data_IF_974703339125
#
_entry.id   IF_974703339125
#
_cell.length_a   1.000
_cell.length_b   1.000
_cell.length_c   1.000
_cell.angle_alpha   90.00
_cell.angle_beta   90.00
_cell.angle_gamma   90.00
#
_symmetry.space_group_name_H-M   'P 1'
#
loop_
_entity.id
_entity.type
_entity.pdbx_description
1 polymer ?
#
# COMPACT_ATOMS: atom_id res chain seq x y z
N UNK A 1 22.38 -4.97 -10.04
CA UNK A 1 21.83 -5.94 -9.55
C UNK A 1 20.28 -5.28 -9.17
N UNK A 2 19.14 -5.54 -10.12
CA UNK A 2 18.27 -4.52 -9.22
C UNK A 2 17.73 -5.46 -7.85
N UNK A 3 17.49 -4.44 -6.88
CA UNK A 3 17.05 -4.82 -5.32
C UNK A 3 15.40 -5.28 -5.64
N UNK A 4 15.07 -6.68 -5.47
CA UNK A 4 13.63 -6.74 -5.01
C UNK A 4 13.10 -6.14 -3.94
N UNK A 5 11.64 -5.51 -4.10
CA UNK A 5 10.97 -4.76 -3.37
C UNK A 5 10.10 -5.48 -2.91
N UNK A 6 9.95 -5.31 -1.70
CA UNK A 6 9.00 -6.67 -0.52
C UNK A 6 7.46 -6.25 -1.20
N UNK A 7 6.74 -6.66 -2.24
CA UNK A 7 5.34 -6.79 -3.07
C UNK A 7 4.34 -7.03 -1.80
N UNK A 8 3.74 -6.39 -1.57
CA UNK A 8 2.42 -7.25 -0.80
C UNK A 8 1.37 -7.58 -1.87
N UNK A 9 1.36 -7.50 -2.96
CA UNK A 9 0.91 -8.49 -4.16
C UNK A 9 1.38 -9.94 -3.78
N UNK A 10 2.73 -9.96 -3.47
CA UNK A 10 3.28 -11.53 -3.24
C UNK A 10 2.44 -12.02 -1.90
N UNK A 11 1.62 -12.76 -1.55
CA UNK A 11 0.63 -13.03 -0.36
C UNK A 11 2.26 -13.63 0.89
N UNK A 12 3.04 -14.14 0.62
CA UNK A 12 3.82 -14.35 1.42
C UNK A 12 4.52 -12.88 2.28
N UNK A 13 5.03 -11.69 1.59
CA UNK A 13 5.21 -10.71 2.54
C UNK A 13 3.81 -9.86 2.96
N UNK A 14 2.51 -9.99 2.25
CA UNK A 14 1.46 -9.42 3.24
C UNK A 14 1.46 -10.46 4.76
N UNK A 15 1.44 -12.02 4.62
CA UNK A 15 1.54 -12.71 5.63
C UNK A 15 2.63 -12.27 6.51
N UNK A 16 3.82 -12.28 6.61
CA UNK A 16 4.80 -11.50 7.10
C UNK A 16 4.76 -10.27 7.62
N UNK A 17 4.31 -9.30 7.22
CA UNK A 17 3.72 -8.29 7.63
C UNK A 17 2.63 -8.43 8.66
N UNK A 18 1.90 -8.84 7.85
CA UNK A 18 0.13 -9.04 9.46
C UNK A 18 1.02 -9.68 10.41
N UNK A 19 2.10 -10.78 10.67
CA UNK A 19 2.34 -11.54 11.48
C UNK A 19 3.14 -10.73 12.42
N UNK A 20 4.08 -9.92 11.68
CA UNK A 20 5.52 -8.66 12.48
C UNK A 20 4.19 -8.16 12.81
N UNK A 21 3.56 -7.34 12.59
CA UNK A 21 2.81 -6.32 13.96
C UNK A 21 1.56 -6.91 14.38
N UNK A 22 1.61 -8.09 14.60
CA UNK A 22 0.23 -8.70 15.20
C UNK A 22 -1.02 -9.05 15.13
N UNK A 23 -1.18 -8.84 13.75
CA UNK A 23 -2.67 -8.86 13.41
C UNK A 23 -3.51 -9.66 12.74
N UNK A 24 -4.70 -9.79 13.59
CA UNK A 24 -5.20 -10.91 13.86
C UNK A 24 -6.31 -11.06 12.58
N UNK A 25 -6.61 -12.05 11.53
CA UNK A 25 -7.43 -11.94 10.19
C UNK A 25 -9.06 -12.43 10.77
N UNK A 26 -9.64 -11.76 10.80
CA UNK A 26 -10.87 -11.22 11.31
C UNK A 26 -11.88 -11.32 10.53
N UNK A 27 -11.94 -11.86 9.58
CA UNK A 27 -12.90 -12.97 8.18
C UNK A 27 -14.12 -12.00 8.44
N UNK A 28 -14.82 -12.03 9.83
CA UNK A 28 -16.02 -11.74 10.13
C UNK A 28 -16.27 -9.94 9.81
N UNK A 29 -15.07 -8.98 9.90
CA UNK A 29 -15.33 -7.79 9.33
C UNK A 29 -14.74 -7.65 7.85
N UNK A 30 -15.05 -8.52 7.19
CA UNK A 30 -14.54 -8.50 5.69
C UNK A 30 -13.14 -8.11 5.53
N UNK A 31 -12.27 -7.89 6.69
CA UNK A 31 -11.00 -7.74 6.72
C UNK A 31 -10.15 -8.44 5.76
N UNK A 32 -9.73 -8.71 4.49
CA UNK A 32 -8.87 -9.20 3.29
C UNK A 32 -7.93 -8.67 2.74
N UNK A 33 -6.47 -8.84 3.19
CA UNK A 33 -5.46 -8.35 3.04
C UNK A 33 -4.78 -9.01 2.06
N UNK A 34 -5.24 -9.76 1.63
CA UNK A 34 -5.12 -10.71 0.16
C UNK A 34 -5.45 -10.05 -0.86
N UNK A 35 -4.62 -9.46 -1.58
CA UNK A 35 -5.04 -8.69 -3.20
C UNK A 35 -3.85 -9.67 -3.97
N UNK A 36 -4.62 -9.89 -4.92
CA UNK A 36 -3.84 -10.71 -6.13
C UNK A 36 -3.30 -9.88 -6.68
N UNK A 37 -1.67 -10.11 -7.29
CA UNK A 37 -0.69 -9.04 -7.96
C UNK A 37 -1.31 -8.92 -9.31
N UNK A 38 -2.25 -9.87 -9.86
CA UNK A 38 -2.28 -9.50 -11.53
C UNK A 38 -3.63 -8.44 -11.84
N UNK A 39 -4.38 -8.40 -10.52
CA UNK A 39 -5.65 -7.21 -10.57
C UNK A 39 -4.93 -6.00 -10.16
N UNK A 40 -3.80 -5.92 -9.01
CA UNK A 40 -3.51 -4.90 -8.80
C UNK A 40 -2.94 -4.61 -10.41
N UNK A 41 -1.83 -4.99 -11.15
CA UNK A 41 -1.38 -4.55 -12.16
C UNK A 41 -2.55 -4.14 -13.03
N UNK A 42 -3.15 -5.39 -12.99
CA UNK A 42 -4.49 -4.37 -14.37
C UNK A 42 -5.51 -3.00 -13.75
N UNK A 43 -5.44 -3.03 -12.59
CA UNK A 43 -6.07 -1.48 -12.25
C UNK A 43 -4.97 -0.74 -12.54
N UNK A 44 -3.72 -0.29 -11.98
CA UNK A 44 -2.58 0.52 -12.67
C UNK A 44 -2.52 0.26 -14.36
N UNK A 45 -2.49 -0.39 -14.37
CA UNK A 45 -2.53 -0.37 -16.35
C UNK A 45 -3.95 -0.10 -16.94
N UNK A 46 -5.13 0.10 -16.69
CA UNK A 46 -6.34 0.21 -16.69
C UNK A 46 -6.50 1.71 -16.24
N UNK A 47 -6.16 2.09 -15.20
CA UNK A 47 -5.78 4.25 -14.73
C UNK A 47 -4.92 4.83 -15.78
N UNK A 48 -4.30 4.77 -15.98
CA UNK A 48 -3.60 5.59 -16.92
C UNK A 48 -2.67 6.35 -16.23
N UNK A 49 -2.42 5.69 -15.30
CA UNK A 49 -1.41 6.81 -14.06
C UNK A 49 0.09 6.73 -14.79
N UNK A 50 0.61 7.94 -14.87
CA UNK A 50 2.29 7.57 -15.43
C UNK A 50 3.10 8.79 -14.47
N UNK A 51 4.31 8.98 -14.76
CA UNK A 51 5.01 9.75 -14.01
C UNK A 51 4.93 11.32 -13.84
N UNK A 52 3.77 11.87 -14.43
CA UNK A 52 3.75 12.99 -14.55
C UNK A 52 2.40 13.11 -13.31
N UNK A 53 2.02 11.83 -12.87
CA UNK A 53 0.77 12.12 -11.32
C UNK A 53 1.23 12.27 -10.40
N UNK A 54 0.17 13.07 -10.03
CA UNK A 54 0.07 12.78 -8.14
C UNK A 54 -1.17 12.07 -7.87
N UNK A 55 -1.05 11.15 -6.73
CA UNK A 55 -2.27 10.33 -6.59
C UNK A 55 -2.58 10.73 -5.18
N UNK A 56 -3.88 10.53 -4.64
CA UNK A 56 -4.07 10.66 -3.39
C UNK A 56 -5.18 9.32 -3.23
N UNK A 57 -4.53 8.92 -1.86
CA UNK A 57 -5.43 7.37 -2.10
C UNK A 57 -5.92 7.46 -0.56
N UNK A 58 -6.90 7.19 -0.10
CA UNK A 58 -7.85 7.62 0.77
C UNK A 58 -7.84 5.92 1.15
N UNK A 59 -7.67 5.86 2.65
CA UNK A 59 -7.72 4.20 3.32
C UNK A 59 -6.73 3.50 2.48
N UNK A 60 -5.29 3.45 3.04
CA UNK A 60 -4.28 2.58 2.06
C UNK A 60 -4.43 1.39 2.73
N UNK A 61 -4.92 1.12 4.12
CA UNK A 61 -4.65 0.02 4.77
C UNK A 61 -3.44 -0.33 5.63
N UNK A 62 -2.96 -1.39 4.94
CA UNK A 62 -1.48 -1.64 4.56
C UNK A 62 -0.47 -1.17 4.23
N UNK A 63 -1.15 -0.50 2.93
CA UNK A 63 -0.26 -0.37 1.24
C UNK A 63 -0.14 -1.00 0.47
N UNK A 64 -0.69 -1.88 0.36
CA UNK A 64 -0.82 -2.69 -0.60
C UNK A 64 -0.87 -2.02 -2.09
N UNK A 65 -2.01 -1.38 -2.62
CA UNK A 65 -2.48 -0.82 -3.18
C UNK A 65 -1.04 0.35 -3.70
N UNK A 66 -0.90 1.14 -2.03
CA UNK A 66 -0.10 2.53 -2.60
C UNK A 66 1.49 2.30 -3.14
N UNK A 67 2.11 0.47 -2.85
CA UNK A 67 3.25 0.37 -3.40
C UNK A 67 2.67 0.18 -4.64
N UNK A 68 1.83 -0.29 -5.56
CA UNK A 68 1.83 0.29 -6.89
C UNK A 68 1.60 1.07 -7.68
N UNK A 69 0.50 1.94 -6.94
CA UNK A 69 0.52 3.74 -7.42
C UNK A 69 1.64 4.38 -7.23
N UNK A 70 2.92 3.77 -6.26
CA UNK A 70 3.69 5.11 -6.05
C UNK A 70 4.91 4.18 -6.67
N UNK A 71 5.24 2.92 -7.63
CA UNK A 71 5.68 2.58 -8.94
C UNK A 71 5.18 3.05 -10.31
N UNK A 72 3.75 3.59 -10.29
CA UNK A 72 2.97 3.97 -11.55
C UNK A 72 3.56 5.71 -11.17
N UNK A 73 3.30 6.47 -10.40
CA UNK A 73 3.27 7.82 -10.18
C UNK A 73 4.55 8.77 -10.23
N UNK A 74 4.27 9.80 -9.80
CA UNK A 74 4.75 10.43 -9.76
C UNK A 74 5.03 10.61 -8.36
N UNK A 75 4.19 10.78 -7.64
CA UNK A 75 4.21 10.92 -5.85
C UNK A 75 2.68 10.52 -5.45
N UNK A 76 3.06 9.69 -4.57
CA UNK A 76 1.61 9.15 -3.90
C UNK A 76 1.52 9.46 -2.36
N UNK A 77 0.02 10.56 -2.11
CA UNK A 77 -0.23 11.15 -0.62
C UNK A 77 -1.26 9.60 -0.30
N UNK A 78 -1.00 8.90 0.54
CA UNK A 78 -2.07 7.98 1.39
C UNK A 78 -2.59 8.92 2.69
N UNK A 79 -3.74 8.56 2.86
CA UNK A 79 -4.19 9.22 4.40
C UNK A 79 -4.86 7.80 4.63
N UNK A 80 -4.45 7.68 6.11
CA UNK A 80 -5.12 6.72 6.67
C UNK A 80 -5.30 6.90 8.20
N UNK A 81 -6.45 7.15 8.25
CA UNK A 81 -7.15 7.36 10.05
C UNK A 81 -6.76 6.69 10.98
N UNK A 82 -6.68 5.42 10.65
CA UNK A 82 -6.14 4.60 11.63
C UNK A 82 -4.78 4.24 12.26
N UNK A 83 -4.15 5.28 13.02
CA UNK A 83 -3.25 5.10 13.58
C UNK A 83 -2.32 4.55 13.71
N UNK A 84 -3.26 3.16 14.25
CA UNK A 84 -2.47 1.34 14.56
C UNK A 84 -2.17 1.55 12.92
N UNK A 85 -2.13 1.79 11.88
CA UNK A 85 -1.64 1.09 10.37
C UNK A 85 -0.88 2.15 10.24
N UNK A 86 -0.29 2.88 10.74
CA UNK A 86 0.76 3.89 10.49
C UNK A 86 2.08 3.55 10.60
N UNK A 87 2.78 2.78 11.43
CA UNK A 87 4.12 1.94 11.75
C UNK A 87 4.28 1.17 10.33
N UNK A 88 2.67 0.46 10.29
CA UNK A 88 3.12 -0.94 9.22
C UNK A 88 3.20 0.01 7.84
N UNK A 89 2.25 1.57 7.41
CA UNK A 89 2.63 1.68 6.28
C UNK A 89 4.22 2.27 6.20
N UNK A 90 4.79 2.62 7.57
CA UNK A 90 6.14 3.28 6.93
C UNK A 90 6.91 2.00 6.88
N UNK A 91 6.39 1.47 7.32
CA UNK A 91 7.54 -0.52 7.11
C UNK A 91 7.12 -0.76 5.42
N UNK A 92 6.07 -1.13 4.96
CA UNK A 92 5.78 -1.24 3.98
C UNK A 92 5.63 -0.34 2.62
N UNK A 93 6.14 0.97 3.11
CA UNK A 93 6.27 1.85 1.86
C UNK A 93 7.88 2.63 1.67
N UNK A 94 8.44 1.95 2.48
CA UNK A 94 10.17 2.11 3.06
C UNK A 94 10.65 2.19 1.75
N UNK A 95 10.27 1.24 0.74
CA UNK A 95 10.97 1.38 -0.41
C UNK A 95 10.48 2.29 -1.49
N UNK A 96 9.61 2.83 -0.99
CA UNK A 96 9.30 3.65 -2.11
C UNK A 96 8.74 5.36 -1.86
N UNK A 97 10.18 6.11 -2.16
CA UNK A 97 10.61 7.52 -1.50
C UNK A 97 9.90 8.16 -1.66
N UNK A 98 8.69 8.29 -2.81
CA UNK A 98 7.57 8.87 -3.77
C UNK A 98 6.46 8.92 -2.72
N UNK A 99 6.46 8.08 -1.74
CA UNK A 99 5.32 7.82 -1.36
C UNK A 99 5.13 7.94 0.36
N UNK A 100 4.07 9.03 0.79
CA UNK A 100 4.10 9.19 1.77
C UNK A 100 2.67 9.19 2.51
N UNK A 101 2.52 8.94 4.08
CA UNK A 101 1.25 8.59 4.81
C UNK A 101 1.20 9.62 5.48
N UNK A 102 -0.55 10.18 5.69
CA UNK A 102 -0.66 11.03 6.90
C UNK A 102 -1.92 10.52 7.56
N UNK A 103 -2.23 10.36 8.91
CA UNK A 103 -3.23 10.17 9.59
C UNK A 103 -4.89 10.96 9.32
N UNK A 104 -4.34 12.46 8.70
CA UNK A 104 -5.33 13.23 8.68
C UNK A 104 -4.89 14.58 7.51
N UNK A 105 -5.46 14.49 6.78
CA UNK A 105 -5.44 16.34 6.00
C UNK A 105 -5.58 17.59 6.58
N UNK A 106 -4.87 18.19 6.40
CA UNK A 106 -4.98 19.72 7.21
C UNK A 106 -5.68 20.95 6.43
N UNK A 107 -6.34 21.48 6.49
CA UNK A 107 -6.54 22.65 5.65
C UNK A 107 -5.58 23.93 5.67
#
# INVERSE_FOLDING_TARGET
>A
MEKVKPWLGEPQNTIAVLQKYGFVFQKKYGQNFLIDEHVLEKIIESSGITKDDFILEIGPGIGTMTQYLAEAAREVAAVEIDSSLIPILKDTLKDWDNAVSYTHLRA
#
